data_IF_648395379296
#
_entry.id   IF_648395379296
#
_cell.length_a   1.000
_cell.length_b   1.000
_cell.length_c   1.000
_cell.angle_alpha   90.00
_cell.angle_beta   90.00
_cell.angle_gamma   90.00
#
_symmetry.space_group_name_H-M   'P 1'
#
loop_
_entity.id
_entity.type
_entity.pdbx_description
1 polymer ?
#
# COMPACT_ATOMS: atom_id res chain seq x y z
N UNK A 1 27.17 7.80 13.87
CA UNK A 1 25.62 7.46 13.36
C UNK A 1 25.08 7.75 12.28
N UNK A 2 24.67 6.88 10.81
CA UNK A 2 24.56 7.45 9.93
C UNK A 2 23.13 8.42 9.97
N UNK A 3 23.68 9.84 9.21
CA UNK A 3 22.81 10.75 9.62
C UNK A 3 21.59 10.75 8.51
N UNK A 4 21.01 9.26 8.08
CA UNK A 4 19.91 8.70 7.69
C UNK A 4 18.38 8.66 8.24
N UNK A 5 17.88 9.65 8.08
CA UNK A 5 16.80 9.48 8.91
C UNK A 5 15.27 7.74 8.45
N UNK A 6 14.71 7.63 9.76
CA UNK A 6 13.73 6.65 8.99
C UNK A 6 12.62 7.27 8.39
N UNK A 7 12.39 6.52 7.37
CA UNK A 7 11.06 6.67 6.82
C UNK A 7 10.27 5.97 6.91
N UNK A 8 9.37 6.10 7.13
CA UNK A 8 7.57 5.77 7.70
C UNK A 8 6.43 5.98 6.44
N UNK A 9 6.28 5.08 5.95
CA UNK A 9 5.05 5.37 4.11
C UNK A 9 3.87 4.89 4.93
N UNK A 10 2.78 5.59 5.21
CA UNK A 10 1.88 4.89 6.00
C UNK A 10 0.61 5.21 4.39
N UNK A 11 0.44 4.02 3.84
CA UNK A 11 -0.40 4.03 2.87
C UNK A 11 -2.00 3.81 2.65
N UNK A 12 -3.16 4.22 2.99
CA UNK A 12 -4.26 3.83 3.21
C UNK A 12 -5.21 3.42 1.96
N UNK A 13 -5.50 2.28 1.99
CA UNK A 13 -6.43 2.50 0.91
C UNK A 13 -8.35 3.08 0.51
N UNK A 14 -8.05 3.25 -0.67
CA UNK A 14 -9.58 4.39 -1.10
C UNK A 14 -9.62 5.43 0.58
N UNK A 15 -9.33 6.23 1.32
CA UNK A 15 -9.52 6.73 1.58
C UNK A 15 -9.58 8.22 1.09
N UNK A 16 -10.91 9.05 1.55
CA UNK A 16 -10.91 10.08 1.00
C UNK A 16 -10.48 11.52 2.12
N UNK A 17 -9.58 12.29 1.32
CA UNK A 17 -8.67 13.31 2.15
C UNK A 17 -10.17 14.29 3.28
N UNK A 18 -11.20 13.99 2.89
CA UNK A 18 -12.20 14.70 3.64
C UNK A 18 -13.21 13.74 4.90
N UNK A 19 -12.45 12.35 4.84
CA UNK A 19 -12.86 11.98 6.40
C UNK A 19 -12.27 11.75 7.26
N UNK A 20 -11.51 13.14 7.23
CA UNK A 20 -10.41 13.05 8.71
C UNK A 20 -10.44 14.26 9.41
N UNK A 21 -10.73 14.13 10.30
CA UNK A 21 -11.65 14.76 11.27
C UNK A 21 -10.48 16.42 11.82
N UNK A 22 -9.50 16.28 11.61
CA UNK A 22 -8.48 17.93 11.67
C UNK A 22 -8.50 18.44 10.48
N UNK A 23 -9.07 17.79 9.08
CA UNK A 23 -9.42 18.75 8.06
C UNK A 23 -10.62 18.83 7.75
N UNK A 24 -11.46 18.71 8.78
CA UNK A 24 -13.21 19.87 8.95
C UNK A 24 -14.60 18.46 9.34
N UNK A 25 -13.79 17.51 8.95
CA UNK A 25 -15.04 15.78 8.93
C UNK A 25 -15.36 15.76 10.89
N UNK A 26 -16.46 16.39 11.12
CA UNK A 26 -17.27 16.42 12.00
C UNK A 26 -18.03 14.91 12.25
N UNK A 27 -18.23 13.81 11.59
CA UNK A 27 -18.93 12.65 11.67
C UNK A 27 -17.71 11.55 11.82
N UNK A 28 -16.81 11.60 11.80
CA UNK A 28 -15.65 10.75 11.66
C UNK A 28 -14.72 11.03 12.88
N UNK A 29 -14.10 10.13 13.69
CA UNK A 29 -13.14 10.16 14.81
C UNK A 29 -12.02 9.51 14.26
N UNK A 30 -10.74 10.57 13.93
CA UNK A 30 -9.24 9.99 13.05
C UNK A 30 -8.05 10.46 13.85
N UNK A 31 -8.17 10.39 15.33
CA UNK A 31 -7.65 11.05 16.75
C UNK A 31 -6.13 10.90 16.77
N UNK A 32 -5.69 9.72 15.94
CA UNK A 32 -3.99 9.83 15.25
C UNK A 32 -3.92 10.48 14.28
N UNK A 33 -4.68 10.59 12.60
CA UNK A 33 -4.61 11.02 11.99
C UNK A 33 -4.21 12.65 12.23
N UNK A 34 -5.00 13.03 13.19
CA UNK A 34 -5.05 14.63 13.58
C UNK A 34 -4.25 14.95 14.13
N UNK A 35 -3.76 13.92 15.21
CA UNK A 35 -2.17 14.14 15.41
C UNK A 35 -0.22 14.22 14.67
N UNK A 36 -1.07 13.35 13.39
CA UNK A 36 -0.06 13.84 12.82
C UNK A 36 -0.25 15.32 11.43
N UNK A 37 -1.39 15.55 11.70
CA UNK A 37 -1.97 16.68 11.34
C UNK A 37 -1.17 17.95 11.87
N UNK A 38 -1.66 17.65 12.71
CA UNK A 38 -1.27 18.89 14.34
C UNK A 38 0.18 19.42 14.25
N UNK A 39 0.82 18.26 14.18
CA UNK A 39 2.33 17.80 14.42
C UNK A 39 3.58 17.82 13.19
N UNK A 40 2.63 17.71 11.99
CA UNK A 40 3.10 17.82 10.93
C UNK A 40 2.62 18.99 9.88
N UNK A 41 2.62 18.23 8.52
CA UNK A 41 2.15 19.47 7.13
C UNK A 41 1.00 18.16 6.62
N UNK A 42 -0.10 18.88 6.31
CA UNK A 42 -1.54 18.70 5.86
C UNK A 42 -1.49 19.22 4.32
N UNK A 43 -1.06 18.14 3.54
CA UNK A 43 -1.35 19.22 1.65
C UNK A 43 -3.03 18.96 1.60
N UNK A 44 -3.94 19.66 1.66
CA UNK A 44 -5.30 19.89 1.37
C UNK A 44 -5.90 19.51 0.04
N UNK A 45 -4.69 20.13 -1.17
CA UNK A 45 -4.39 20.02 -2.25
C UNK A 45 -4.01 18.86 -3.28
N UNK A 46 -3.64 18.20 -2.69
CA UNK A 46 -2.70 16.39 -2.83
C UNK A 46 -3.57 15.66 -3.87
N UNK A 47 -3.13 15.38 -4.71
CA UNK A 47 -3.55 14.97 -6.25
C UNK A 47 -3.27 13.55 -6.40
N UNK A 48 -3.64 12.43 -6.12
CA UNK A 48 -3.18 11.07 -7.12
C UNK A 48 -3.53 10.98 -8.53
N UNK A 49 -2.26 10.40 -9.57
CA UNK A 49 -2.46 10.30 -10.79
C UNK A 49 -3.37 9.29 -11.31
N UNK A 50 -4.30 8.86 -10.39
CA UNK A 50 -5.38 7.77 -10.61
C UNK A 50 -5.79 7.58 -9.48
N UNK A 51 -7.44 7.29 -9.81
CA UNK A 51 -8.37 6.68 -8.38
C UNK A 51 -8.24 5.58 -8.65
N UNK A 52 -7.40 4.38 -8.87
CA UNK A 52 -7.33 2.94 -9.10
C UNK A 52 -6.03 2.73 -8.55
N UNK A 53 -6.19 1.58 -7.78
CA UNK A 53 -4.79 1.09 -7.08
C UNK A 53 -3.89 0.74 -7.90
N UNK A 54 -3.43 -0.13 -8.55
CA UNK A 54 -2.43 -0.31 -9.39
C UNK A 54 -1.94 1.04 -10.07
N UNK A 55 -2.79 1.67 -10.83
CA UNK A 55 -2.08 2.60 -11.63
C UNK A 55 -1.54 3.96 -10.64
N UNK A 56 -2.43 3.91 -9.52
CA UNK A 56 -1.84 4.93 -7.95
C UNK A 56 -0.50 4.43 -7.91
N UNK A 57 -0.42 3.26 -7.39
CA UNK A 57 0.81 2.19 -6.75
C UNK A 57 2.25 2.28 -7.80
N UNK A 58 1.50 2.70 -8.79
CA UNK A 58 2.85 2.39 -9.39
C UNK A 58 3.43 3.62 -9.93
N UNK A 59 2.19 4.74 -10.23
CA UNK A 59 2.77 5.85 -10.34
C UNK A 59 3.23 6.70 -8.79
N UNK A 60 3.16 6.19 -7.56
CA UNK A 60 3.92 7.07 -6.42
C UNK A 60 5.26 6.46 -6.37
N UNK A 61 5.25 4.96 -6.78
CA UNK A 61 6.58 4.09 -6.66
C UNK A 61 7.88 4.28 -7.11
N UNK A 62 7.13 4.51 -9.00
CA UNK A 62 7.93 4.98 -9.93
C UNK A 62 8.45 6.78 -9.92
N UNK A 63 7.50 7.21 -9.48
CA UNK A 63 7.70 8.90 -9.65
C UNK A 63 7.12 9.25 -11.36
N UNK A 64 6.54 8.51 -11.56
CA UNK A 64 5.85 8.36 -13.24
C UNK A 64 4.64 8.13 -13.54
N UNK A 65 4.18 9.25 -13.85
CA UNK A 65 2.81 9.04 -14.56
C UNK A 65 2.37 7.39 -14.78
N UNK A 66 0.90 6.77 -15.08
CA UNK A 66 0.61 5.55 -15.22
C UNK A 66 0.87 5.27 -16.32
N UNK A 67 0.98 5.86 -17.58
CA UNK A 67 0.57 5.61 -19.37
C UNK A 67 2.46 5.54 -19.56
N UNK A 68 3.38 6.67 -18.98
CA UNK A 68 4.54 5.99 -19.39
C UNK A 68 5.04 5.19 -18.35
N UNK A 69 4.45 4.27 -17.54
CA UNK A 69 4.42 2.89 -17.03
C UNK A 69 3.79 1.54 -17.60
N UNK A 70 3.29 2.26 -18.55
CA UNK A 70 2.06 1.19 -18.85
C UNK A 70 1.11 0.61 -17.97
N UNK A 71 1.00 1.27 -17.32
CA UNK A 71 0.03 0.72 -15.84
C UNK A 71 -1.23 1.56 -16.01
N UNK A 72 -2.07 1.56 -16.61
CA UNK A 72 -4.02 2.27 -16.75
C UNK A 72 -4.94 1.43 -15.89
N UNK A 73 -4.95 0.54 -15.49
CA UNK A 73 -6.13 -0.37 -15.08
C UNK A 73 -5.23 -1.30 -14.01
N UNK A 74 -5.89 -1.82 -13.28
CA UNK A 74 -6.31 -3.42 -12.25
C UNK A 74 -6.15 -4.21 -13.46
N UNK A 75 -5.36 -5.87 -12.93
CA UNK A 75 -5.39 -6.74 -13.54
C UNK A 75 -4.80 -7.39 -14.17
N UNK A 76 -3.15 -6.63 -14.31
CA UNK A 76 -2.04 -7.03 -15.34
C UNK A 76 -1.31 -7.71 -14.44
N UNK A 77 -0.69 -9.24 -15.66
CA UNK A 77 -0.38 -10.17 -14.84
C UNK A 77 0.69 -10.28 -14.27
N UNK A 78 1.58 -8.85 -14.67
CA UNK A 78 3.01 -8.71 -14.58
C UNK A 78 2.85 -7.33 -14.39
N UNK A 79 3.66 -6.51 -13.64
CA UNK A 79 4.40 -5.42 -13.51
C UNK A 79 5.00 -5.30 -14.96
N UNK A 80 4.73 -4.41 -15.88
CA UNK A 80 5.79 -4.01 -17.21
C UNK A 80 7.14 -3.73 -16.65
N UNK A 81 7.89 -3.62 -17.91
CA UNK A 81 9.22 -2.69 -17.49
C UNK A 81 9.16 -1.73 -17.17
N UNK A 82 9.72 -0.83 -16.37
CA UNK A 82 9.77 -0.01 -15.40
C UNK A 82 11.03 0.65 -14.95
N UNK A 83 11.00 2.03 -14.38
CA UNK A 83 12.40 2.62 -14.06
C UNK A 83 12.43 1.87 -12.61
N UNK A 84 13.80 1.72 -12.00
CA UNK A 84 13.75 1.71 -10.47
C UNK A 84 12.34 2.21 -9.51
N UNK A 85 11.82 1.20 -8.77
CA UNK A 85 10.53 1.40 -7.78
C UNK A 85 12.03 2.27 -6.49
N UNK A 86 11.20 3.56 -5.89
CA UNK A 86 11.92 4.32 -4.85
C UNK A 86 12.24 3.31 -3.87
N UNK A 87 11.61 2.38 -3.58
CA UNK A 87 11.78 1.46 -2.18
C UNK A 87 13.50 0.45 -2.97
N UNK A 88 13.10 0.34 -4.56
CA UNK A 88 14.77 -0.65 -4.98
C UNK A 88 15.76 0.62 -4.82
N UNK A 89 15.60 2.05 -5.07
CA UNK A 89 16.66 2.99 -5.27
C UNK A 89 17.34 3.25 -3.64
N UNK A 90 15.98 3.12 -2.42
CA UNK A 90 16.46 2.87 -1.02
C UNK A 90 17.50 2.16 -0.66
N UNK A 91 17.16 0.69 -0.75
CA UNK A 91 17.74 -0.63 -0.64
C UNK A 91 19.34 -0.26 -1.02
N UNK A 92 19.08 -0.12 -2.75
CA UNK A 92 20.46 0.24 -2.98
C UNK A 92 21.41 1.40 -2.48
N UNK A 93 20.65 2.24 -1.91
CA UNK A 93 21.34 3.28 -0.75
C UNK A 93 21.78 3.13 0.39
N UNK A 94 21.13 1.81 1.04
CA UNK A 94 21.33 1.06 1.90
C UNK A 94 20.69 0.93 3.38
N UNK A 95 19.70 1.29 2.65
CA UNK A 95 18.51 1.66 3.49
C UNK A 95 17.72 -0.23 3.64
N UNK A 96 17.39 -0.66 4.99
CA UNK A 96 16.50 -1.83 5.40
C UNK A 96 15.59 -1.41 4.78
N UNK A 97 14.21 -1.86 3.45
CA UNK A 97 13.52 -1.56 3.21
C UNK A 97 12.53 -2.94 4.11
N UNK A 98 10.90 -2.62 4.06
CA UNK A 98 10.12 -3.56 4.52
C UNK A 98 8.68 -3.20 4.42
N UNK A 99 7.80 -3.93 3.69
CA UNK A 99 6.54 -3.92 3.46
C UNK A 99 5.66 -4.56 4.42
N UNK A 100 4.22 -4.06 5.08
CA UNK A 100 3.59 -4.65 5.57
C UNK A 100 2.14 -3.92 4.80
N UNK A 101 1.04 -5.25 4.41
CA UNK A 101 0.29 -4.89 3.40
C UNK A 101 0.38 -5.02 2.34
N UNK A 102 -0.53 -4.08 1.26
CA UNK A 102 -0.89 -3.80 0.22
C UNK A 102 0.50 -3.72 -0.87
N UNK A 103 1.30 -4.04 -2.19
CA UNK A 103 1.56 -3.70 -2.70
C UNK A 103 0.91 -3.52 -4.02
N UNK A 104 0.36 -3.95 -4.71
CA UNK A 104 -0.45 -4.33 -6.49
C UNK A 104 -0.08 -3.41 -6.99
N UNK A 105 0.98 -3.43 -7.39
CA UNK A 105 1.70 -3.52 -8.75
C UNK A 105 1.54 -4.56 -9.92
N UNK A 106 0.77 -5.98 -9.62
CA UNK A 106 0.45 -6.70 -10.25
C UNK A 106 -0.68 -7.54 -10.13
N UNK A 107 -1.75 -7.93 -10.94
CA UNK A 107 -2.84 -8.62 -10.40
C UNK A 107 -2.66 -9.93 -9.11
N UNK A 108 -3.38 -9.62 -7.94
CA UNK A 108 -3.66 -9.94 -6.91
C UNK A 108 -4.92 -10.97 -7.10
N UNK A 109 -5.73 -11.19 -8.23
CA UNK A 109 -6.84 -11.90 -8.53
C UNK A 109 -6.67 -13.82 -8.61
N UNK A 110 -6.96 -14.20 -7.28
CA UNK A 110 -7.29 -15.75 -7.53
C UNK A 110 -5.50 -15.96 -6.84
N UNK A 111 -4.60 -15.38 -6.63
CA UNK A 111 -3.06 -15.53 -6.38
C UNK A 111 -2.00 -14.41 -5.70
N UNK A 112 -1.51 -14.35 -4.91
CA UNK A 112 -0.31 -13.68 -4.71
C UNK A 112 0.51 -13.28 -5.57
N UNK A 113 0.59 -11.42 -5.72
CA UNK A 113 0.84 -10.80 -7.11
C UNK A 113 2.61 -11.50 -6.96
N UNK A 114 2.82 -11.46 -8.49
CA UNK A 114 4.41 -11.63 -8.70
C UNK A 114 4.93 -10.65 -8.12
N UNK A 115 5.96 -10.52 -7.26
CA UNK A 115 6.98 -9.86 -7.09
C UNK A 115 8.22 -9.16 -8.16
N UNK A 116 8.61 -7.97 -8.27
CA UNK A 116 9.39 -7.35 -9.00
C UNK A 116 10.67 -7.01 -8.30
N UNK A 117 11.86 -6.65 -8.98
CA UNK A 117 12.60 -6.06 -7.72
C UNK A 117 12.46 -4.92 -7.08
N UNK A 118 12.01 -5.07 -5.96
CA UNK A 118 11.05 -3.90 -5.37
C UNK A 118 12.29 -3.65 -4.05
N UNK A 119 13.16 -3.80 -3.44
CA UNK A 119 13.62 -3.88 -2.56
C UNK A 119 13.72 -4.09 -1.60
N UNK A 120 12.58 -4.33 -1.20
CA UNK A 120 12.00 -5.29 0.13
C UNK A 120 12.74 -6.46 0.57
N UNK A 121 13.55 -6.08 1.78
CA UNK A 121 13.65 -7.33 2.21
C UNK A 121 12.69 -8.21 3.47
N UNK A 122 12.21 -7.33 4.14
CA UNK A 122 10.83 -7.76 4.46
C UNK A 122 9.73 -7.46 4.21
N UNK A 123 8.84 -8.78 4.05
CA UNK A 123 8.18 -8.74 3.34
C UNK A 123 6.86 -9.34 3.91
N UNK A 124 5.90 -8.55 4.37
CA UNK A 124 4.40 -8.85 4.86
C UNK A 124 3.41 -8.58 4.02
N UNK A 125 2.96 -9.74 2.78
CA UNK A 125 2.29 -9.27 2.11
C UNK A 125 0.73 -9.44 2.48
N UNK A 126 -0.18 -8.64 2.31
CA UNK A 126 -1.84 -8.56 2.53
C UNK A 126 -2.32 -7.84 1.02
N UNK A 127 -3.50 -8.38 1.00
CA UNK A 127 -4.31 -7.12 0.17
C UNK A 127 -5.85 -7.17 0.70
N UNK A 128 -6.78 -7.74 -0.18
CA UNK A 128 -8.40 -7.83 0.42
C UNK A 128 -9.02 -8.76 1.22
N UNK A 129 -9.71 -8.60 2.57
CA UNK A 129 -10.25 -9.61 3.33
C UNK A 129 -11.10 -10.51 2.84
N UNK A 130 -10.10 -11.86 2.33
CA UNK A 130 -11.02 -12.96 1.30
C UNK A 130 -10.51 -14.12 2.10
N UNK A 131 -11.12 -15.86 1.84
CA UNK A 131 -10.79 -16.61 2.81
C UNK A 131 -9.89 -18.00 1.49
N UNK A 132 -10.35 -17.15 0.34
CA UNK A 132 -9.51 -17.68 -1.04
C UNK A 132 -8.03 -17.97 -1.64
N UNK A 133 -7.36 -16.73 -0.39
CA UNK A 133 -6.12 -16.70 -0.56
C UNK A 133 -5.46 -17.71 -0.46
N UNK A 134 -4.54 -17.93 -1.39
CA UNK A 134 -3.44 -19.12 -0.94
C UNK A 134 -2.35 -18.96 0.12
N UNK A 135 -1.61 -19.63 0.22
CA UNK A 135 -0.15 -19.29 1.45
C UNK A 135 0.54 -18.27 0.70
N UNK A 136 1.12 -17.96 2.00
CA UNK A 136 1.93 -16.34 1.65
C UNK A 136 0.77 -14.66 1.55
N UNK A 137 -0.60 -14.83 1.74
CA UNK A 137 -1.30 -13.73 2.39
C UNK A 137 -1.15 -13.87 3.99
N UNK A 138 0.14 -12.96 4.44
CA UNK A 138 0.12 -12.74 5.72
C UNK A 138 -0.66 -12.60 6.90
N UNK A 139 -1.68 -11.79 6.38
CA UNK A 139 -2.98 -11.84 6.83
C UNK A 139 -3.68 -12.74 7.14
N UNK A 140 -4.12 -13.08 6.00
CA UNK A 140 -5.13 -14.60 6.19
C UNK A 140 -4.33 -15.73 6.71
N UNK A 141 -2.98 -15.77 6.29
CA UNK A 141 -2.23 -16.98 7.35
C UNK A 141 -2.46 -16.84 9.00
N UNK A 142 -2.01 -15.57 9.60
CA UNK A 142 -1.82 -15.12 10.94
C UNK A 142 -3.52 -15.78 11.02
N UNK A 143 -4.66 -15.13 10.60
CA UNK A 143 -5.83 -15.40 11.04
C UNK A 143 -6.52 -17.02 11.05
N UNK A 144 -6.06 -17.65 10.11
CA UNK A 144 -6.30 -19.23 10.13
C UNK A 144 -5.12 -20.09 11.17
N UNK A 145 -4.04 -19.40 11.67
CA UNK A 145 -3.03 -19.84 12.48
C UNK A 145 -3.59 -19.96 14.37
N UNK A 146 -4.58 -18.69 14.02
CA UNK A 146 -5.96 -18.76 15.35
C UNK A 146 -6.86 -19.70 15.54
N UNK A 147 -7.13 -20.20 14.06
CA UNK A 147 -7.94 -20.97 13.73
C UNK A 147 -9.20 -20.29 13.40
N UNK A 148 -9.43 -19.72 12.97
CA UNK A 148 -10.55 -18.45 12.17
C UNK A 148 -10.61 -18.37 11.05
N UNK A 149 -11.73 -18.05 10.48
CA UNK A 149 -11.94 -18.07 8.77
C UNK A 149 -11.93 -16.32 8.62
N UNK A 150 -11.39 -15.76 7.43
CA UNK A 150 -11.28 -14.53 7.07
C UNK A 150 -12.29 -13.57 7.02
N UNK A 151 -13.20 -14.43 5.67
CA UNK A 151 -14.28 -14.12 5.75
C UNK A 151 -15.51 -14.06 6.70
N UNK A 152 -15.19 -15.33 7.54
CA UNK A 152 -16.13 -15.07 8.83
C UNK A 152 -16.27 -13.66 9.59
N UNK A 153 -14.88 -13.39 9.55
CA UNK A 153 -14.32 -12.09 10.56
C UNK A 153 -15.32 -10.77 9.75
N UNK A 154 -15.33 -10.72 8.70
CA UNK A 154 -15.47 -9.60 7.87
C UNK A 154 -16.85 -9.93 7.30
N UNK A 155 -17.82 -10.90 7.71
CA UNK A 155 -19.01 -10.28 7.70
C UNK A 155 -20.19 -9.34 8.74
N UNK A 156 -20.81 -8.57 7.71
CA UNK A 156 -21.55 -7.32 9.13
C UNK A 156 -22.29 -8.20 9.39
N UNK A 157 -22.80 -7.81 10.60
CA UNK A 157 -23.78 -8.40 11.64
C UNK A 157 -25.01 -8.26 10.74
#
# INVERSE_FOLDING_TARGET
MSDRPNILWICTDQQRYDTIGALGNAHVSTPNIDKLVAGGTAFTHAYCQSPICTPSRASFLTGRYPSAVHVNRNGNAVFPDHPPLITKTLADAGYDCGLVGKLHLSSAFGRIEARVDDGYRYWQYSHAPRDDWEKGHNYADWVRSKGEILGELTKSP
#
